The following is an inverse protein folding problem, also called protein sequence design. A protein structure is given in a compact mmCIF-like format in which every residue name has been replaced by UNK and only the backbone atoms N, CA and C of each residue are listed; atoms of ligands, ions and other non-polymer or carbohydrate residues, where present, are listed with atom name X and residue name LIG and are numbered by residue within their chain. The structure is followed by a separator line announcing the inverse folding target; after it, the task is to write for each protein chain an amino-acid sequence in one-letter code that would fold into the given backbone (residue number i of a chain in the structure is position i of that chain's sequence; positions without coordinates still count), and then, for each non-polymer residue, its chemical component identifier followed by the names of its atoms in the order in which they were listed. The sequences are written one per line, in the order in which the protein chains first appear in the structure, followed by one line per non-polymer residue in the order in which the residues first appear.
data_IF_346508490561
#
_entry.id   IF_346508490561
#
_cell.length_a   1.000
_cell.length_b   1.000
_cell.length_c   1.000
_cell.angle_alpha   90.00
_cell.angle_beta   90.00
_cell.angle_gamma   90.00
#
_symmetry.space_group_name_H-M   'P 1'
#
loop_
_entity.id
_entity.type
_entity.pdbx_description
1 polymer ?
#
# COMPACT_ATOMS: atom_id res chain seq x y z
N UNK A 1 10.13 -29.96 -28.37
CA UNK A 1 10.24 -28.73 -27.47
C UNK A 1 9.08 -28.62 -26.14
N UNK A 2 9.21 -29.27 -25.02
CA UNK A 2 9.22 -29.61 -24.03
C UNK A 2 9.97 -28.86 -22.50
N UNK A 3 10.59 -28.07 -23.20
CA UNK A 3 11.92 -27.72 -21.75
C UNK A 3 11.33 -26.09 -21.43
N UNK A 4 10.77 -25.86 -22.44
CA UNK A 4 10.20 -24.09 -22.42
C UNK A 4 9.71 -23.70 -21.43
N UNK A 5 8.51 -24.66 -20.78
CA UNK A 5 7.41 -24.93 -19.61
C UNK A 5 7.89 -24.24 -18.26
N UNK A 6 9.54 -24.11 -18.36
CA UNK A 6 9.99 -23.90 -16.81
C UNK A 6 9.72 -22.76 -16.50
N UNK A 7 8.74 -22.66 -15.94
CA UNK A 7 8.54 -22.01 -14.33
C UNK A 7 9.18 -20.07 -14.26
N UNK A 8 7.72 -19.37 -14.48
CA UNK A 8 7.49 -18.59 -13.93
C UNK A 8 6.52 -18.84 -13.18
N UNK A 9 7.67 -18.77 -11.69
CA UNK A 9 7.57 -19.06 -10.40
C UNK A 9 7.06 -17.27 -9.99
N UNK A 10 6.44 -16.94 -10.44
CA UNK A 10 5.76 -15.92 -9.86
C UNK A 10 5.47 -16.27 -8.29
N UNK A 11 6.58 -15.56 -7.67
CA UNK A 11 6.71 -15.97 -5.86
C UNK A 11 5.66 -15.33 -5.77
N UNK A 12 4.62 -16.61 -5.03
CA UNK A 12 3.67 -16.39 -4.49
C UNK A 12 3.65 -15.26 -3.41
N UNK A 13 3.56 -13.92 -3.83
CA UNK A 13 3.35 -13.12 -2.93
C UNK A 13 2.27 -12.82 -2.03
N UNK A 14 2.39 -12.98 -0.66
CA UNK A 14 1.61 -13.45 0.25
C UNK A 14 0.31 -11.55 0.43
N UNK A 15 -0.62 -11.40 -0.05
CA UNK A 15 -1.20 -10.35 -0.30
C UNK A 15 -1.47 -9.47 1.30
N UNK A 16 -1.67 -10.33 2.07
CA UNK A 16 -1.37 -10.02 3.95
C UNK A 16 -0.16 -9.47 3.86
N UNK A 17 1.26 -10.01 3.71
CA UNK A 17 2.36 -9.31 3.74
C UNK A 17 2.39 -8.63 2.46
N UNK A 18 2.09 -7.71 1.44
CA UNK A 18 2.07 -6.55 1.01
C UNK A 18 1.21 -5.84 1.81
N UNK A 19 0.47 -6.00 2.56
CA UNK A 19 -0.35 -4.88 2.67
C UNK A 19 -0.21 -4.63 4.13
N UNK A 20 0.48 -5.41 5.00
CA UNK A 20 1.24 -4.88 6.47
C UNK A 20 2.46 -3.81 5.92
N UNK A 21 3.64 -4.13 4.83
CA UNK A 21 4.40 -3.81 4.15
C UNK A 21 3.73 -1.68 4.37
N UNK A 22 2.46 -1.88 2.91
CA UNK A 22 2.21 -0.13 2.47
C UNK A 22 1.73 0.14 3.60
N UNK A 23 0.71 -0.43 4.99
CA UNK A 23 0.50 -0.09 5.77
C UNK A 23 1.97 0.50 7.21
N UNK A 24 2.66 -0.49 6.94
CA UNK A 24 3.95 0.46 7.79
C UNK A 24 4.37 1.66 7.42
N UNK A 25 4.80 1.41 5.87
CA UNK A 25 5.11 2.51 5.36
C UNK A 25 4.47 3.88 5.37
N UNK A 26 3.22 3.83 5.23
CA UNK A 26 2.07 4.78 5.43
C UNK A 26 2.41 5.46 6.74
N UNK A 27 2.23 4.11 7.69
CA UNK A 27 2.32 4.77 9.52
C UNK A 27 3.43 5.42 9.73
N UNK A 28 5.00 5.24 8.97
CA UNK A 28 6.19 5.67 9.20
C UNK A 28 6.67 6.80 8.43
N UNK A 29 5.60 6.91 7.44
CA UNK A 29 6.02 8.17 6.19
C UNK A 29 5.13 9.65 6.78
N UNK A 30 3.99 9.86 6.95
CA UNK A 30 3.20 10.56 7.24
C UNK A 30 3.44 11.45 8.14
N UNK A 31 3.64 10.50 9.32
CA UNK A 31 3.99 11.24 10.37
C UNK A 31 5.14 12.42 10.26
N UNK A 32 6.44 11.74 9.33
CA UNK A 32 7.73 12.45 8.99
C UNK A 32 7.46 13.68 8.50
N UNK A 33 6.37 13.45 7.29
CA UNK A 33 5.54 14.67 6.33
C UNK A 33 5.38 15.58 7.46
N UNK A 34 4.43 15.10 8.16
CA UNK A 34 3.76 16.11 8.92
C UNK A 34 4.80 16.92 9.89
N UNK A 35 5.35 16.35 10.47
CA UNK A 35 7.04 16.93 11.04
C UNK A 35 7.69 17.79 10.07
N UNK A 36 7.76 17.77 8.84
CA UNK A 36 8.38 18.68 8.14
C UNK A 36 7.68 20.02 7.66
N UNK A 37 6.23 19.41 7.62
CA UNK A 37 5.48 20.63 7.72
C UNK A 37 5.13 21.99 8.60
N UNK A 38 5.65 20.95 9.89
CA UNK A 38 5.24 21.48 10.94
C UNK A 38 6.71 22.57 11.59
N UNK A 39 7.85 22.01 11.05
CA UNK A 39 9.21 22.79 11.59
C UNK A 39 9.52 23.60 10.23
N UNK A 40 9.14 24.01 9.19
CA UNK A 40 8.86 24.58 7.70
C UNK A 40 8.18 25.41 7.43
N UNK A 41 6.90 25.24 7.04
CA UNK A 41 6.07 26.47 6.41
C UNK A 41 4.88 25.21 6.93
N UNK A 42 3.76 26.02 7.23
CA UNK A 42 2.83 25.82 8.09
C UNK A 42 1.38 26.80 6.66
N UNK A 43 2.14 27.57 6.04
CA UNK A 43 1.01 28.38 5.47
C UNK A 43 0.21 27.79 4.89
N UNK A 44 0.63 26.65 3.63
CA UNK A 44 0.11 25.95 3.00
C UNK A 44 0.05 24.42 3.63
N UNK A 45 -1.36 23.75 4.09
CA UNK A 45 -1.70 22.45 4.30
C UNK A 45 -1.27 21.24 3.17
N UNK A 46 -0.06 21.16 2.48
CA UNK A 46 0.07 20.42 1.56
C UNK A 46 0.73 19.22 2.10
N UNK A 47 0.90 18.56 3.41
CA UNK A 47 0.67 16.84 3.50
C UNK A 47 -0.43 16.67 3.60
N UNK A 48 -1.80 17.23 3.85
CA UNK A 48 -3.16 17.11 3.31
C UNK A 48 -3.37 15.98 2.41
N UNK A 49 -3.23 16.60 1.32
CA UNK A 49 -3.27 15.80 -0.50
C UNK A 49 -2.55 14.82 0.10
N UNK A 50 -1.55 14.56 0.41
CA UNK A 50 -0.27 13.37 0.42
C UNK A 50 -0.79 12.29 1.16
N UNK A 51 -1.70 12.50 2.93
CA UNK A 51 -2.08 12.06 3.69
C UNK A 51 -3.47 11.42 2.85
N UNK A 52 -4.18 12.29 2.38
CA UNK A 52 -5.41 11.79 1.82
C UNK A 52 -5.46 10.76 0.21
N UNK A 53 -4.18 11.34 -0.58
CA UNK A 53 -4.49 10.29 -1.61
C UNK A 53 -3.72 8.80 -1.07
N UNK A 54 -2.38 8.37 -0.45
CA UNK A 54 -2.23 7.50 0.17
C UNK A 54 -3.47 6.74 0.71
N UNK A 55 -4.02 7.27 2.24
CA UNK A 55 -4.81 6.94 2.55
C UNK A 55 -5.53 6.51 1.82
N UNK A 56 -6.27 6.86 0.73
CA UNK A 56 -7.13 6.14 -0.16
C UNK A 56 -6.65 5.03 -1.00
N UNK A 57 -5.46 5.26 -1.81
CA UNK A 57 -4.85 3.51 -1.86
C UNK A 57 -4.68 2.18 -0.93
N UNK A 58 -4.31 2.85 0.47
CA UNK A 58 -4.45 1.91 1.33
C UNK A 58 -5.66 1.37 1.97
N UNK A 59 -7.02 2.10 1.82
CA UNK A 59 -8.14 1.92 2.28
C UNK A 59 -8.22 0.97 0.79
N UNK A 60 -8.13 1.42 -0.03
CA UNK A 60 -8.54 -0.02 -1.70
C UNK A 60 -7.49 -1.09 -1.52
N UNK A 61 -6.32 -1.03 -0.76
CA UNK A 61 -5.32 -2.45 -0.63
C UNK A 61 -6.30 -3.00 0.17
N UNK A 62 -6.79 -2.63 1.25
CA UNK A 62 -7.38 -3.12 2.25
C UNK A 62 -8.41 -3.93 1.84
N UNK A 63 -9.33 -2.99 1.23
CA UNK A 63 -10.19 -3.77 0.31
C UNK A 63 -9.75 -5.30 -0.50
N UNK A 64 -8.98 -4.97 -1.53
CA UNK A 64 -8.85 -5.75 -2.24
C UNK A 64 -8.12 -7.50 -1.23
N UNK A 65 -7.59 -6.57 -0.47
CA UNK A 65 -7.12 -7.85 0.47
C UNK A 65 -8.08 -8.53 1.26
N UNK A 66 -8.82 -8.01 1.91
CA UNK A 66 -9.37 -8.52 3.24
C UNK A 66 -11.17 -8.76 2.52
N UNK A 67 -11.28 -7.31 1.62
CA UNK A 67 -13.16 -7.75 1.62
C UNK A 67 -13.03 -8.60 -0.15
N UNK A 68 -12.61 -8.44 -0.53
CA UNK A 68 -12.98 -8.68 -2.30
C UNK A 68 -11.51 -10.31 -2.54
N UNK A 69 -10.49 -10.51 -1.60
CA UNK A 69 -10.06 -11.56 -1.86
C UNK A 69 -10.11 -12.54 -1.59
N UNK A 70 -11.66 -13.15 -1.12
CA UNK A 70 -11.85 -14.68 -0.67
C UNK A 70 -12.92 -14.71 -1.75
N UNK A 71 -13.40 -14.04 -3.09
CA UNK A 71 -14.36 -15.24 -3.74
C UNK A 71 -13.91 -16.29 -4.73
N UNK A 72 -13.32 -17.45 -3.45
CA UNK A 72 -13.75 -18.99 -4.61
C UNK A 72 -15.22 -18.70 -4.83
N UNK A 73 -14.78 -18.52 -6.21
CA UNK A 73 -16.36 -19.36 -6.69
C UNK A 73 -16.79 -20.99 -6.87
N UNK A 74 -17.18 -21.04 -5.85
CA UNK A 74 -17.96 -22.55 -5.45
C UNK A 74 -18.88 -23.11 -6.57
#
# INVERSE_FOLDING_TARGET
MRHLANEHKVAQINPEKSFRIHLLVFALTIPVIWLIWFFTDRTYLWPLWQTAAWGTGLLFHFLGVFVFGSKKIK
#
